data_IF_229613214104
#
_entry.id   IF_229613214104
#
_cell.length_a   1.000
_cell.length_b   1.000
_cell.length_c   1.000
_cell.angle_alpha   90.00
_cell.angle_beta   90.00
_cell.angle_gamma   90.00
#
_symmetry.space_group_name_H-M   'P 1'
#
loop_
_entity.id
_entity.type
_entity.pdbx_description
1 polymer ?
#
# COMPACT_ATOMS: atom_id res chain seq x y z
N UNK A 1 -4.41 -2.28 11.52
CA UNK A 1 -3.61 -2.51 10.03
C UNK A 1 -3.49 -0.79 9.42
N UNK A 2 -4.85 -0.58 8.89
CA UNK A 2 -4.83 0.57 7.95
C UNK A 2 -4.17 1.60 8.76
N UNK A 3 -4.67 1.98 9.86
CA UNK A 3 -4.21 3.17 10.72
C UNK A 3 -2.96 2.85 11.40
N UNK A 4 -2.23 1.83 11.72
CA UNK A 4 -1.11 1.53 11.84
C UNK A 4 -0.14 1.86 10.63
N UNK A 5 -0.51 1.52 9.98
CA UNK A 5 0.68 1.39 8.57
C UNK A 5 0.76 2.89 7.99
N UNK A 6 -0.17 3.86 8.08
CA UNK A 6 -0.28 5.07 8.28
C UNK A 6 0.24 5.85 9.13
N UNK A 7 0.11 5.19 10.81
CA UNK A 7 0.82 6.19 11.78
C UNK A 7 2.90 5.95 11.15
N UNK A 8 2.55 4.17 11.02
CA UNK A 8 4.47 4.08 10.38
C UNK A 8 5.07 4.67 9.55
N UNK A 9 3.98 5.45 7.98
CA UNK A 9 4.32 5.79 7.38
C UNK A 9 4.92 7.45 7.68
N UNK A 10 4.40 8.06 8.52
CA UNK A 10 4.08 9.33 9.20
C UNK A 10 5.64 9.40 10.17
N UNK A 11 5.89 8.29 10.77
CA UNK A 11 7.26 7.89 12.01
C UNK A 11 8.29 8.21 11.10
N UNK A 12 8.12 7.13 10.31
CA UNK A 12 9.90 7.52 9.06
C UNK A 12 9.72 8.56 8.41
N UNK A 13 8.44 9.38 8.13
CA UNK A 13 8.45 10.62 7.73
C UNK A 13 9.12 11.69 8.32
N UNK A 14 9.00 11.37 9.78
CA UNK A 14 9.45 12.20 10.84
C UNK A 14 11.21 12.10 10.88
N UNK A 15 11.23 10.77 10.82
CA UNK A 15 13.13 10.47 10.80
C UNK A 15 13.65 10.71 9.87
N UNK A 16 13.16 10.80 8.62
CA UNK A 16 13.92 11.32 7.35
C UNK A 16 14.17 12.95 7.22
N UNK A 17 13.37 13.75 7.85
CA UNK A 17 12.99 15.00 8.36
C UNK A 17 14.24 15.21 9.11
N UNK A 18 14.20 14.88 10.32
CA UNK A 18 15.49 14.94 11.18
C UNK A 18 16.74 14.08 10.41
N UNK A 19 16.96 13.09 9.32
CA UNK A 19 18.01 12.49 8.95
C UNK A 19 18.68 13.40 8.19
N UNK A 20 18.05 13.81 7.08
CA UNK A 20 18.20 14.98 6.22
C UNK A 20 19.46 16.31 6.46
N UNK A 21 18.80 16.33 7.90
CA UNK A 21 19.94 17.81 7.97
C UNK A 21 21.32 17.29 8.34
N UNK A 22 21.61 15.81 8.29
CA UNK A 22 22.91 15.06 8.42
C UNK A 22 23.07 14.23 7.94
N UNK A 23 22.55 13.75 6.46
CA UNK A 23 22.93 13.50 5.50
C UNK A 23 24.17 13.19 5.17
N UNK A 24 24.82 14.60 4.75
CA UNK A 24 26.01 15.40 4.08
C UNK A 24 26.94 15.28 5.08
N UNK A 25 26.53 14.92 6.66
CA UNK A 25 28.05 14.83 7.04
C UNK A 25 29.07 13.50 7.70
N UNK A 26 27.98 12.15 7.37
CA UNK A 26 28.29 10.89 7.36
C UNK A 26 27.61 10.14 6.82
N UNK A 27 28.79 9.30 6.32
CA UNK A 27 27.91 8.03 5.32
C UNK A 27 26.92 7.18 6.06
N UNK A 28 27.29 6.72 7.54
CA UNK A 28 26.46 6.21 8.30
C UNK A 28 25.22 7.07 8.08
N UNK A 29 24.90 8.16 8.17
CA UNK A 29 23.83 9.05 8.11
C UNK A 29 23.08 8.68 6.66
N UNK A 30 23.80 8.95 5.87
CA UNK A 30 23.47 8.34 4.17
C UNK A 30 22.81 7.22 3.75
N UNK A 31 23.39 6.25 4.55
CA UNK A 31 22.78 4.41 4.57
C UNK A 31 21.75 5.03 4.95
N UNK A 32 21.56 5.06 6.53
CA UNK A 32 20.38 5.14 7.24
C UNK A 32 19.47 5.61 6.63
N UNK A 33 19.77 6.88 6.14
CA UNK A 33 18.64 7.47 5.51
C UNK A 33 17.76 7.37 3.89
N UNK A 34 18.89 6.44 3.25
CA UNK A 34 18.24 5.40 2.05
C UNK A 34 17.64 4.02 2.22
N UNK A 35 18.30 3.57 3.41
CA UNK A 35 17.39 2.36 4.27
C UNK A 35 15.78 2.99 4.87
N UNK A 36 15.58 4.18 5.58
CA UNK A 36 14.63 4.89 6.03
C UNK A 36 13.91 4.97 4.28
N UNK A 37 14.20 5.40 3.53
CA UNK A 37 13.53 6.09 2.34
C UNK A 37 13.08 4.52 1.78
N UNK A 38 13.93 3.26 1.84
CA UNK A 38 13.23 2.20 1.08
C UNK A 38 11.76 1.37 1.72
N UNK A 39 11.81 1.44 3.32
CA UNK A 39 10.84 1.09 4.31
C UNK A 39 10.04 2.00 4.00
N UNK A 40 9.87 3.07 3.82
CA UNK A 40 9.06 4.36 3.54
C UNK A 40 8.27 3.54 2.34
N UNK A 41 8.99 3.42 1.04
CA UNK A 41 8.39 2.81 0.19
C UNK A 41 7.40 1.54 -0.21
N UNK A 42 8.23 0.80 0.84
CA UNK A 42 7.84 -0.78 0.78
C UNK A 42 6.48 -0.64 1.85
N UNK A 43 5.87 0.11 2.94
CA UNK A 43 5.04 0.27 3.78
C UNK A 43 4.00 1.33 2.49
N UNK A 44 4.54 2.13 2.00
CA UNK A 44 3.38 2.62 1.01
C UNK A 44 2.97 2.10 -0.45
N UNK A 45 4.09 0.63 -0.60
CA UNK A 45 3.22 -0.19 -1.40
C UNK A 45 2.15 -1.23 -0.70
N UNK A 46 2.28 -1.49 0.38
CA UNK A 46 1.70 -2.31 0.70
C UNK A 46 0.21 -1.64 1.10
N UNK A 47 0.28 -0.44 2.09
CA UNK A 47 -1.08 0.77 1.87
C UNK A 47 -2.03 0.60 0.47
N UNK A 48 -1.20 0.74 -0.62
CA UNK A 48 -1.92 0.95 -1.84
C UNK A 48 -2.35 -0.68 -2.02
N UNK A 49 -2.08 -1.56 -2.33
CA UNK A 49 -2.14 -3.11 -2.30
C UNK A 49 -3.26 -3.48 -1.59
N UNK A 50 -3.65 -2.80 -0.03
CA UNK A 50 -4.57 -2.94 0.63
C UNK A 50 -6.20 -2.13 0.32
N UNK A 51 -5.62 -0.95 -0.58
CA UNK A 51 -6.81 -0.20 -1.28
C UNK A 51 -7.00 -0.83 -2.16
N UNK A 52 -6.45 -1.82 -3.16
CA UNK A 52 -6.55 -2.37 -4.18
C UNK A 52 -7.26 -3.60 -4.32
N UNK A 53 -7.38 -4.70 -3.06
CA UNK A 53 -8.00 -5.21 -2.86
C UNK A 53 -9.21 -4.98 -2.82
N UNK A 54 -9.67 -3.90 -1.58
CA UNK A 54 -11.10 -3.54 -1.20
C UNK A 54 -11.39 -3.21 -2.11
N UNK A 55 -11.48 -2.35 -3.14
CA UNK A 55 -11.72 -1.64 -4.01
C UNK A 55 -12.43 -2.57 -5.22
N UNK A 56 -11.24 -3.68 -5.59
CA UNK A 56 -11.87 -5.32 -6.52
C UNK A 56 -13.29 -5.73 -6.01
N UNK A 57 -12.58 -6.24 -4.41
CA UNK A 57 -14.16 -6.63 -3.98
C UNK A 57 -15.28 -5.62 -3.74
N UNK A 58 -15.18 -5.03 -3.75
CA UNK A 58 -16.55 -3.57 -3.52
C UNK A 58 -16.79 -3.52 -4.79
N UNK A 59 -16.31 -3.68 -6.23
CA UNK A 59 -16.88 -3.22 -7.43
C UNK A 59 -17.36 -5.18 -7.48
N UNK A 60 -16.82 -6.31 -7.37
CA UNK A 60 -17.28 -7.44 -7.45
C UNK A 60 -18.79 -7.47 -6.82
N UNK A 61 -18.70 -6.79 -5.74
CA UNK A 61 -20.33 -7.13 -5.03
C UNK A 61 -21.34 -6.45 -5.60
N UNK A 62 -20.49 -4.98 -6.28
CA UNK A 62 -21.70 -4.49 -6.98
C UNK A 62 -21.71 -4.74 -8.59
N UNK A 63 -21.11 -5.47 -9.57
CA UNK A 63 -21.61 -6.01 -10.54
C UNK A 63 -22.70 -7.96 -10.45
N UNK A 64 -23.47 -7.15 -11.22
CA UNK A 64 -24.77 -8.56 -10.87
C UNK A 64 -23.76 -9.66 -12.04
N UNK A 65 -23.75 -10.43 -10.28
CA UNK A 65 -22.99 -12.00 -10.83
C UNK A 65 -24.50 -12.57 -12.02
N UNK A 66 -24.23 -12.51 -13.10
CA UNK A 66 -25.01 -13.54 -14.17
C UNK A 66 -25.06 -14.29 -13.83
N UNK A 67 -26.34 -14.81 -13.09
CA UNK A 67 -26.63 -16.60 -12.99
C UNK A 67 -27.00 -17.15 -14.58
N UNK A 68 -26.54 -17.91 -14.66
CA UNK A 68 -27.02 -18.31 -15.83
C UNK A 68 -28.11 -19.88 -15.10
N UNK A 69 -29.28 -19.79 -15.51
CA UNK A 69 -30.72 -20.46 -15.16
C UNK A 69 -29.65 -21.80 -16.01
N UNK A 70 -29.84 -22.95 -14.95
CA UNK A 70 -30.48 -24.15 -15.90
C UNK A 70 -31.01 -24.35 -17.24
N UNK A 71 -31.90 -23.68 -17.52
CA UNK A 71 -32.94 -23.58 -18.29
C UNK A 71 -31.90 -22.76 -19.55
N UNK A 72 -30.88 -22.10 -19.36
CA UNK A 72 -30.11 -21.13 -20.75
C UNK A 72 -29.69 -21.92 -21.21
N UNK A 73 -29.34 -23.44 -20.72
CA UNK A 73 -28.43 -24.11 -21.24
C UNK A 73 -29.16 -25.44 -22.27
N UNK A 74 -30.65 -25.23 -22.01
CA UNK A 74 -31.34 -26.03 -23.02
C UNK A 74 -31.94 -24.81 -24.32
N UNK A 75 -31.52 -23.84 -24.41
CA UNK A 75 -32.80 -22.61 -25.73
C UNK A 75 -31.30 -23.19 -26.62
N UNK A 76 -30.88 -23.94 -26.80
CA UNK A 76 -29.77 -24.27 -27.80
C UNK A 76 -30.91 -25.35 -28.77
#
# INVERSE_FOLDING_TARGET
>A
MKKELIQSIREKEIQLAKLKEHVDKSAVCSDLYNKVVLEKAILKKELENSKKIIFLDSIKAIIPRKKTLICDYFKK
#
